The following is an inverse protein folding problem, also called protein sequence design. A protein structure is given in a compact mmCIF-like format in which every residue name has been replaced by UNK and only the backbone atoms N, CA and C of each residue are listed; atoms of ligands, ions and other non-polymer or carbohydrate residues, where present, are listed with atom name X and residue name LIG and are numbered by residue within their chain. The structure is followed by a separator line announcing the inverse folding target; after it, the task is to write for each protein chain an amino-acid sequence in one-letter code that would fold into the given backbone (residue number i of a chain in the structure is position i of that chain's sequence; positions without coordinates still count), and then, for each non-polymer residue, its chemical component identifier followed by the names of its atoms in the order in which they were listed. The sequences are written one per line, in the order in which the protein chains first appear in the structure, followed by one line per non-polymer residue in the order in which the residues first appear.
data_IF_431508996654
#
_entry.id   IF_431508996654
#
_cell.length_a   1.000
_cell.length_b   1.000
_cell.length_c   1.000
_cell.angle_alpha   90.00
_cell.angle_beta   90.00
_cell.angle_gamma   90.00
#
_symmetry.space_group_name_H-M   'P 1'
#
loop_
_entity.id
_entity.type
_entity.pdbx_description
1 polymer ?
#
# COMPACT_ATOMS: atom_id res chain seq x y z
N UNK A 1 4.85 -8.94 17.07
CA UNK A 1 3.24 -7.85 17.16
C UNK A 1 4.13 -6.40 17.43
N UNK A 2 3.39 -5.47 16.97
CA UNK A 2 3.20 -3.70 17.24
C UNK A 2 1.87 -3.40 17.70
N UNK A 3 0.73 -4.38 17.37
CA UNK A 3 -0.75 -4.07 17.67
C UNK A 3 -1.42 -4.69 17.90
N UNK A 4 -2.45 -4.82 18.29
CA UNK A 4 -3.45 -5.57 18.99
C UNK A 4 -4.01 -6.47 17.26
N UNK A 5 -4.25 -7.62 17.66
CA UNK A 5 -4.73 -8.72 16.43
C UNK A 5 -6.04 -7.93 16.02
N UNK A 6 -6.23 -7.39 14.67
CA UNK A 6 -7.43 -7.20 13.78
C UNK A 6 -8.43 -8.07 14.11
N UNK A 7 -8.86 -9.09 14.93
CA UNK A 7 -9.75 -9.98 14.52
C UNK A 7 -11.06 -9.89 15.24
N UNK A 8 -12.29 -10.45 14.86
CA UNK A 8 -13.99 -10.31 15.15
C UNK A 8 -14.10 -8.97 15.13
N UNK A 9 -14.64 -8.38 16.11
CA UNK A 9 -15.01 -7.01 16.33
C UNK A 9 -13.70 -5.96 15.81
N UNK A 10 -12.75 -6.19 16.02
CA UNK A 10 -11.14 -4.98 15.76
C UNK A 10 -11.36 -5.55 14.01
N UNK A 11 -12.04 -6.68 13.27
CA UNK A 11 -11.75 -6.65 11.97
C UNK A 11 -12.25 -5.08 11.38
N UNK A 12 -12.02 -4.31 10.58
CA UNK A 12 -11.95 -2.95 10.10
C UNK A 12 -12.14 -2.08 11.02
N UNK A 13 -11.93 -2.07 12.25
CA UNK A 13 -11.23 -1.37 12.97
C UNK A 13 -10.14 -0.28 12.89
N UNK A 14 -10.36 0.77 13.46
CA UNK A 14 -8.87 1.24 13.79
C UNK A 14 -7.54 0.91 14.59
N UNK A 15 -6.39 0.52 13.80
CA UNK A 15 -5.52 -0.34 14.69
C UNK A 15 -5.31 0.37 16.00
N UNK A 16 -5.50 -0.92 17.06
CA UNK A 16 -5.13 -0.58 18.00
C UNK A 16 -3.99 -0.82 19.13
N UNK A 17 -3.47 -0.33 20.24
CA UNK A 17 -2.51 -0.29 21.05
C UNK A 17 -2.55 -2.02 21.29
N UNK A 18 -0.63 -2.34 21.40
CA UNK A 18 -0.76 -4.15 21.98
C UNK A 18 -0.88 -3.72 23.66
N UNK A 19 -1.64 -4.32 23.85
CA UNK A 19 -1.54 -5.11 25.20
C UNK A 19 -0.36 -5.54 26.07
N UNK A 20 0.11 -5.11 26.83
CA UNK A 20 1.30 -5.66 27.66
C UNK A 20 1.32 -7.24 27.91
N UNK A 21 2.52 -7.92 27.54
CA UNK A 21 2.34 -9.62 27.66
C UNK A 21 3.68 -9.43 28.98
N UNK A 22 3.27 -11.00 29.53
CA UNK A 22 4.06 -11.38 30.73
C UNK A 22 5.31 -12.01 29.76
N UNK A 23 6.68 -12.51 30.51
CA UNK A 23 7.33 -13.15 30.03
C UNK A 23 8.31 -12.85 28.83
N UNK A 24 8.82 -14.13 28.18
CA UNK A 24 9.48 -13.51 26.57
C UNK A 24 8.49 -14.08 25.64
N UNK A 25 8.14 -13.57 24.61
CA UNK A 25 7.55 -13.97 23.14
C UNK A 25 8.84 -14.39 22.25
N UNK A 26 9.00 -15.54 21.60
CA UNK A 26 9.81 -16.57 20.92
C UNK A 26 9.72 -15.95 19.71
N UNK A 27 10.71 -15.06 19.32
CA UNK A 27 10.85 -14.22 17.68
C UNK A 27 12.03 -14.69 16.74
N UNK A 28 12.19 -16.03 16.81
CA UNK A 28 13.11 -16.75 15.84
C UNK A 28 12.06 -17.19 14.72
N UNK A 29 11.43 -16.74 14.08
CA UNK A 29 11.18 -17.04 12.99
C UNK A 29 10.03 -16.08 12.38
N UNK A 30 9.87 -15.77 11.41
CA UNK A 30 8.88 -14.66 10.96
C UNK A 30 7.30 -15.61 11.31
N UNK A 31 6.40 -13.89 11.28
CA UNK A 31 5.29 -14.55 11.65
C UNK A 31 4.38 -14.91 10.49
N UNK A 32 2.86 -14.63 10.78
CA UNK A 32 1.81 -15.11 9.71
C UNK A 32 1.93 -13.95 9.27
N UNK A 33 1.84 -14.15 7.92
CA UNK A 33 0.99 -13.07 6.78
C UNK A 33 -0.06 -12.52 6.59
N UNK A 34 -0.44 -10.82 6.12
CA UNK A 34 -1.79 -10.85 6.48
C UNK A 34 -2.47 -11.44 4.71
N UNK A 35 -3.87 -11.61 5.08
CA UNK A 35 -4.59 -11.98 4.02
C UNK A 35 -4.31 -11.11 2.95
N UNK A 36 -4.11 -12.13 1.70
CA UNK A 36 -4.11 -11.47 0.49
C UNK A 36 -4.17 -12.31 -0.81
N UNK A 37 -5.14 -11.83 -2.16
CA UNK A 37 -5.09 -12.57 -2.91
C UNK A 37 -4.14 -13.66 -3.67
N UNK A 38 -4.27 -14.97 -3.92
CA UNK A 38 -3.62 -16.11 -4.94
C UNK A 38 -3.27 -15.57 -5.89
N UNK A 39 -3.41 -14.93 -6.84
CA UNK A 39 -3.12 -13.83 -7.89
C UNK A 39 -2.35 -13.58 -8.28
N UNK A 40 -1.42 -13.55 -7.31
CA UNK A 40 -0.10 -12.62 -7.13
C UNK A 40 1.10 -13.73 -7.57
N UNK A 41 1.01 -15.24 -7.36
CA UNK A 41 1.61 -16.51 -7.72
C UNK A 41 1.58 -16.18 -9.68
N UNK A 42 0.91 -15.54 -10.25
CA UNK A 42 0.67 -15.40 -11.71
C UNK A 42 1.54 -14.45 -12.04
N UNK A 43 2.01 -13.39 -11.51
CA UNK A 43 2.76 -12.49 -11.80
C UNK A 43 4.19 -11.99 -10.90
N UNK A 44 4.12 -13.44 -9.77
CA UNK A 44 5.86 -12.99 -9.46
C UNK A 44 6.22 -14.67 -9.46
N UNK A 45 7.60 -14.71 -9.34
CA UNK A 45 8.58 -16.21 -9.36
C UNK A 45 8.34 -16.36 -7.92
N UNK A 46 8.83 -15.37 -7.33
CA UNK A 46 9.13 -15.60 -5.81
C UNK A 46 7.65 -15.04 -5.02
N UNK A 47 7.50 -15.24 -4.66
CA UNK A 47 5.81 -15.28 -3.81
C UNK A 47 5.95 -15.58 -2.31
N UNK A 48 5.30 -15.00 -1.42
CA UNK A 48 5.21 -15.80 -0.03
C UNK A 48 4.30 -16.77 -0.32
N UNK A 49 4.96 -17.11 1.27
CA UNK A 49 3.98 -18.63 1.64
C UNK A 49 2.70 -18.57 2.35
N UNK A 50 1.68 -18.53 1.12
CA UNK A 50 0.14 -18.49 1.52
C UNK A 50 -0.52 -19.11 2.03
N UNK A 51 0.09 -20.30 2.56
CA UNK A 51 -0.22 -21.35 3.68
C UNK A 51 -0.34 -20.90 5.05
N UNK A 52 0.45 -19.51 5.06
CA UNK A 52 0.52 -19.44 6.49
C UNK A 52 -0.32 -17.39 6.73
N UNK A 53 -1.40 -17.48 5.90
CA UNK A 53 -1.87 -15.99 5.93
C UNK A 53 -2.97 -16.43 7.41
N UNK A 54 -3.20 -15.10 8.29
CA UNK A 54 -3.94 -14.50 9.55
C UNK A 54 -4.09 -13.23 9.11
N UNK A 55 -5.09 -13.34 9.91
CA UNK A 55 -5.52 -11.89 10.45
C UNK A 55 -4.09 -11.00 11.45
N UNK A 56 -4.63 -11.84 12.61
CA UNK A 56 -3.14 -11.98 13.36
C UNK A 56 -1.58 -11.83 12.45
N UNK A 57 -1.54 -10.83 12.24
CA UNK A 57 -0.64 -10.69 11.09
C UNK A 57 0.39 -9.24 11.22
N UNK A 58 -0.07 -8.33 12.43
CA UNK A 58 0.26 -6.91 12.58
C UNK A 58 1.82 -7.02 13.20
N UNK A 59 2.76 -7.57 12.59
CA UNK A 59 3.93 -7.91 13.18
C UNK A 59 5.63 -7.10 12.54
N UNK A 60 6.15 -6.65 13.02
CA UNK A 60 7.21 -6.65 12.41
C UNK A 60 8.82 -6.99 12.74
N UNK A 61 9.60 -7.21 11.77
CA UNK A 61 10.92 -7.72 11.78
C UNK A 61 11.81 -6.50 12.30
N UNK A 62 13.11 -6.90 12.96
CA UNK A 62 14.29 -5.81 13.51
C UNK A 62 15.50 -6.54 13.19
N UNK A 63 16.50 -5.93 12.31
CA UNK A 63 16.91 -6.43 11.94
C UNK A 63 18.89 -5.37 12.27
N UNK A 64 19.92 -5.98 13.04
CA UNK A 64 20.27 -5.13 13.71
C UNK A 64 21.73 -5.98 13.91
N UNK A 65 23.04 -5.24 13.94
CA UNK A 65 24.23 -5.47 14.07
C UNK A 65 24.79 -4.61 15.32
N UNK A 66 24.16 -3.74 16.17
CA UNK A 66 24.07 -3.13 17.20
C UNK A 66 25.03 -4.26 17.98
N UNK A 67 26.04 -3.50 18.75
CA UNK A 67 26.65 -4.81 20.38
C UNK A 67 26.21 -4.48 21.53
N UNK A 68 25.40 -2.91 21.56
CA UNK A 68 24.85 -2.73 22.39
C UNK A 68 24.03 -1.56 21.92
N UNK A 69 22.89 -1.22 23.07
CA UNK A 69 21.62 -0.27 23.24
C UNK A 69 22.59 0.90 22.54
N UNK A 70 23.17 1.02 23.22
CA UNK A 70 24.11 2.43 23.07
C UNK A 70 24.78 3.19 21.80
N UNK A 71 24.92 1.80 20.85
CA UNK A 71 25.34 1.93 19.57
C UNK A 71 24.81 3.32 19.08
N UNK A 72 23.42 3.69 19.12
CA UNK A 72 22.62 4.81 18.25
C UNK A 72 22.26 4.63 17.10
N UNK A 73 22.47 3.49 16.05
CA UNK A 73 22.54 3.64 14.73
C UNK A 73 21.08 4.25 14.13
N UNK A 74 21.44 4.78 12.76
CA UNK A 74 20.48 5.17 12.21
C UNK A 74 19.09 4.00 11.81
N UNK A 75 17.69 4.07 11.79
CA UNK A 75 17.42 3.18 11.85
C UNK A 75 16.50 3.27 10.40
N UNK A 76 16.44 2.18 9.79
CA UNK A 76 15.24 2.54 8.38
C UNK A 76 14.07 1.28 8.20
N UNK A 77 13.20 2.12 8.00
CA UNK A 77 11.30 1.32 8.14
C UNK A 77 11.33 0.83 6.72
N UNK A 78 11.08 -0.26 6.45
CA UNK A 78 10.52 -0.64 5.17
C UNK A 78 9.22 -1.04 5.15
N UNK A 79 8.77 -0.24 3.89
CA UNK A 79 7.37 -0.64 4.01
C UNK A 79 7.31 -1.29 2.45
N UNK A 80 6.71 -2.43 1.87
CA UNK A 80 6.29 -3.16 0.86
C UNK A 80 5.31 -2.61 -0.28
N UNK A 81 5.67 -3.31 -1.25
CA UNK A 81 4.43 -3.02 -2.17
C UNK A 81 3.76 -3.43 -2.29
N UNK A 82 3.13 -3.88 -3.65
CA UNK A 82 2.23 -4.75 -4.04
C UNK A 82 0.73 -4.18 -4.03
N UNK A 83 0.71 -3.09 -4.70
CA UNK A 83 -0.49 -2.14 -4.80
C UNK A 83 -1.77 -2.74 -3.40
N UNK A 84 -1.18 -2.25 -2.07
CA UNK A 84 -2.06 -2.32 -1.16
C UNK A 84 -2.85 -3.59 -1.16
N UNK A 85 -2.67 -4.54 -1.52
CA UNK A 85 -3.54 -5.77 -2.08
C UNK A 85 -2.57 -7.07 -1.58
N UNK A 86 -1.44 -7.05 -1.75
CA UNK A 86 -0.23 -7.97 -1.37
C UNK A 86 0.94 -7.33 -0.98
N UNK A 87 1.84 -8.60 -1.18
CA UNK A 87 3.51 -8.57 -0.09
C UNK A 87 3.36 -8.69 1.43
N UNK A 88 4.73 -8.66 2.03
CA UNK A 88 4.73 -9.09 3.00
C UNK A 88 6.46 -8.70 3.69
N UNK A 89 6.86 -8.53 4.74
CA UNK A 89 7.69 -7.58 5.30
C UNK A 89 8.91 -8.96 5.84
N UNK A 90 8.44 -10.16 5.81
CA UNK A 90 9.37 -11.47 5.54
C UNK A 90 10.09 -11.51 4.34
N UNK A 91 9.78 -11.04 3.59
CA UNK A 91 10.39 -11.38 1.69
C UNK A 91 11.84 -10.38 1.95
N UNK A 92 11.72 -9.63 3.13
CA UNK A 92 12.72 -8.23 2.99
C UNK A 92 13.81 -8.86 3.64
N UNK A 93 15.13 -9.75 3.42
CA UNK A 93 15.90 -9.65 4.34
C UNK A 93 16.84 -8.21 4.67
N UNK A 94 17.02 -7.45 5.73
CA UNK A 94 18.09 -6.57 6.17
C UNK A 94 19.03 -6.76 6.67
N UNK A 95 19.58 -8.22 6.46
CA UNK A 95 21.22 -8.47 6.61
C UNK A 95 22.15 -7.67 5.67
N UNK A 96 21.93 -7.40 4.34
CA UNK A 96 22.90 -6.83 3.59
C UNK A 96 22.87 -5.11 4.12
N UNK A 97 22.06 -4.72 4.51
CA UNK A 97 21.81 -3.25 4.91
C UNK A 97 22.19 -2.99 6.60
N UNK A 98 22.00 -3.55 7.34
CA UNK A 98 22.52 -3.82 8.59
C UNK A 98 24.10 -3.86 8.67
N UNK A 99 24.90 -4.41 7.56
CA UNK A 99 26.43 -4.60 7.25
C UNK A 99 26.74 -3.08 6.87
N UNK A 100 25.51 -1.85 6.91
CA UNK A 100 26.39 -0.41 6.77
C UNK A 100 26.06 -0.24 7.72
N UNK A 101 26.07 -0.38 8.87
CA UNK A 101 25.58 0.24 10.32
C UNK A 101 24.12 0.82 10.33
N UNK A 102 23.07 0.61 10.10
CA UNK A 102 21.74 0.63 10.08
C UNK A 102 21.21 -0.34 11.10
N UNK A 103 20.43 -0.08 11.35
CA UNK A 103 18.59 -0.75 12.27
C UNK A 103 17.61 -1.29 10.98
N UNK A 104 17.54 -1.83 10.50
CA UNK A 104 16.54 -2.41 9.42
C UNK A 104 14.97 -3.38 10.39
N UNK A 105 13.94 -2.59 10.10
CA UNK A 105 12.36 -2.48 10.49
C UNK A 105 11.81 -3.21 8.96
N UNK A 106 11.34 -4.38 9.33
CA UNK A 106 10.35 -4.78 8.36
C UNK A 106 8.76 -4.99 8.36
N UNK A 107 7.71 -4.62 7.86
CA UNK A 107 6.92 -4.62 8.66
C UNK A 107 5.46 -5.23 7.61
N UNK A 108 4.71 -6.01 8.21
CA UNK A 108 3.10 -6.16 7.47
C UNK A 108 2.50 -4.92 8.31
N UNK A 109 1.15 -5.25 7.36
CA UNK A 109 -0.02 -3.80 7.38
C UNK A 109 -1.49 -4.88 6.69
N UNK A 110 -1.80 -4.47 7.21
CA UNK A 110 -3.91 -4.98 6.61
C UNK A 110 -3.61 -4.84 5.03
N UNK A 111 -3.95 -5.76 4.20
CA UNK A 111 -3.77 -5.90 3.02
C UNK A 111 -5.53 -5.55 2.19
N UNK A 112 -5.76 -4.85 0.98
CA UNK A 112 -6.98 -5.31 0.34
C UNK A 112 -8.28 -4.82 1.12
N UNK A 113 -9.21 -5.68 1.03
CA UNK A 113 -10.64 -5.25 1.66
C UNK A 113 -10.38 -5.38 2.90
N UNK A 114 -9.37 -6.21 3.67
CA UNK A 114 -9.21 -5.91 4.96
C UNK A 114 -8.56 -5.06 5.43
N UNK A 115 -7.69 -4.30 4.76
CA UNK A 115 -7.48 -2.70 5.03
C UNK A 115 -7.51 -1.70 5.00
N UNK A 116 -8.59 -1.99 3.70
CA UNK A 116 -8.97 -0.53 2.96
C UNK A 116 -10.56 -0.41 2.30
N UNK A 117 -10.83 -1.32 3.62
CA UNK A 117 -12.88 -1.09 3.57
C UNK A 117 -13.17 0.23 3.92
N UNK A 118 -13.84 0.95 3.09
CA UNK A 118 -15.08 2.41 3.43
C UNK A 118 -16.13 1.11 3.86
N UNK A 119 -16.86 1.93 4.81
CA UNK A 119 -18.39 1.31 4.97
C UNK A 119 -18.97 2.52 5.91
N UNK A 120 -20.17 3.16 5.52
CA UNK A 120 -21.00 3.76 6.26
C UNK A 120 -20.94 3.41 7.88
N UNK A 121 -21.21 2.23 8.14
CA UNK A 121 -21.09 1.78 9.44
C UNK A 121 -19.76 1.74 10.48
N UNK A 122 -18.82 1.88 9.30
CA UNK A 122 -17.98 1.86 10.23
C UNK A 122 -17.30 3.46 10.63
N UNK A 123 -17.46 4.31 9.66
CA UNK A 123 -17.47 5.68 9.47
C UNK A 123 -18.10 6.30 10.90
N UNK A 124 -19.47 5.95 11.00
CA UNK A 124 -20.65 5.97 11.90
C UNK A 124 -20.21 5.72 13.60
N UNK A 125 -19.31 4.59 13.22
CA UNK A 125 -18.70 3.63 14.63
C UNK A 125 -17.46 4.53 15.15
N UNK A 126 -16.75 4.38 14.07
CA UNK A 126 -15.19 5.20 14.09
C UNK A 126 -14.62 6.56 14.33
N UNK A 127 -15.50 7.25 13.18
CA UNK A 127 -15.17 8.40 12.72
C UNK A 127 -14.89 8.49 11.54
N UNK A 128 -14.15 7.37 11.36
CA UNK A 128 -14.13 7.08 9.69
C UNK A 128 -13.61 5.71 9.08
N UNK A 129 -13.22 5.50 7.96
CA UNK A 129 -13.02 4.24 7.68
C UNK A 129 -12.53 4.18 6.32
N UNK A 130 -11.53 3.27 5.70
CA UNK A 130 -11.15 2.83 4.65
C UNK A 130 -9.35 2.36 4.73
N UNK A 131 -8.86 3.50 5.63
CA UNK A 131 -7.17 3.88 5.53
C UNK A 131 -6.93 2.95 6.80
N UNK A 132 -7.36 1.91 6.78
CA UNK A 132 -6.93 1.08 8.09
C UNK A 132 -5.40 0.41 7.99
N UNK A 133 -5.25 0.01 6.46
CA UNK A 133 -3.69 -0.38 6.39
C UNK A 133 -2.81 0.63 6.66
N UNK A 134 -2.95 2.13 6.31
CA UNK A 134 -2.29 3.43 6.64
C UNK A 134 -2.09 3.21 8.36
N UNK A 135 -3.06 3.39 9.17
CA UNK A 135 -2.85 3.01 10.59
C UNK A 135 -2.19 1.97 11.53
N UNK A 136 -2.21 1.10 10.10
CA UNK A 136 -1.06 -0.01 11.00
C UNK A 136 0.42 0.25 10.31
N UNK A 137 0.56 0.83 9.77
CA UNK A 137 1.90 1.30 9.34
C UNK A 137 1.97 2.51 10.18
N UNK A 138 1.39 3.72 10.86
CA UNK A 138 1.66 4.76 11.87
C UNK A 138 1.41 4.00 13.41
N UNK A 139 0.58 3.10 13.29
CA UNK A 139 1.31 2.53 14.57
C UNK A 139 2.71 1.56 14.88
N UNK A 140 2.74 0.76 13.73
CA UNK A 140 4.25 0.27 13.61
C UNK A 140 5.46 1.29 14.10
N UNK A 141 5.38 2.81 13.33
CA UNK A 141 6.15 3.57 13.61
C UNK A 141 5.95 4.25 14.81
N UNK A 142 5.09 4.27 15.93
CA UNK A 142 5.44 4.36 17.08
C UNK A 142 5.62 3.38 17.68
N UNK A 143 5.58 2.47 17.65
CA UNK A 143 6.60 1.22 17.94
C UNK A 143 8.16 1.46 17.75
N UNK A 144 8.43 1.51 17.00
CA UNK A 144 9.63 1.71 15.91
C UNK A 144 9.79 3.30 16.98
N UNK A 145 9.37 4.22 17.19
CA UNK A 145 9.73 5.39 17.76
C UNK A 145 10.07 5.09 19.89
N UNK A 146 9.32 3.93 20.22
CA UNK A 146 9.25 3.62 21.82
C UNK A 146 10.10 2.33 21.70
N UNK A 147 10.64 1.72 20.98
CA UNK A 147 11.33 0.77 21.30
C UNK A 147 12.35 0.20 20.74
N UNK A 148 13.25 0.97 19.37
CA UNK A 148 13.94 0.73 18.72
C UNK A 148 14.98 1.04 19.12
N UNK A 149 15.37 1.61 20.23
CA UNK A 149 16.44 2.07 21.06
C UNK A 149 16.86 0.87 21.71
N UNK A 150 16.09 -0.34 22.72
CA UNK A 150 16.56 -1.34 22.59
C UNK A 150 17.17 -2.49 21.63
N UNK A 151 17.33 -2.26 20.53
CA UNK A 151 17.80 -2.86 19.51
C UNK A 151 19.16 -1.86 18.86
N UNK A 152 19.70 -0.90 19.99
CA UNK A 152 20.36 -0.20 19.45
C UNK A 152 20.15 1.13 18.70
N UNK A 153 18.88 1.02 18.07
CA UNK A 153 18.77 1.96 17.02
C UNK A 153 18.33 3.46 17.66
N UNK A 154 18.23 4.59 16.80
CA UNK A 154 18.52 5.81 17.55
C UNK A 154 16.61 6.14 16.39
N UNK A 155 15.96 6.23 18.06
CA UNK A 155 14.25 6.92 17.62
C UNK A 155 14.38 8.00 17.33
N UNK A 156 15.04 8.88 17.18
CA UNK A 156 15.23 10.11 16.55
C UNK A 156 16.13 10.45 15.12
N UNK A 157 16.66 9.33 14.55
CA UNK A 157 16.90 9.16 13.05
C UNK A 157 16.34 8.15 12.34
N UNK A 158 15.12 8.13 12.32
CA UNK A 158 14.70 7.07 11.49
C UNK A 158 14.17 7.54 9.88
N UNK A 159 14.55 6.59 9.24
CA UNK A 159 14.21 6.81 7.34
C UNK A 159 13.03 5.96 7.42
N UNK A 160 12.20 6.49 6.56
CA UNK A 160 10.71 5.10 6.11
C UNK A 160 11.29 5.15 4.69
N UNK A 161 10.90 4.12 4.31
CA UNK A 161 11.48 3.74 3.05
C UNK A 161 10.69 2.63 2.14
N UNK A 162 10.36 2.45 0.92
CA UNK A 162 9.41 1.97 0.16
C UNK A 162 9.84 1.54 -1.19
N UNK A 163 8.95 1.10 -1.87
CA UNK A 163 8.47 0.67 -3.44
C UNK A 163 7.06 0.51 -4.06
N UNK A 164 7.15 1.02 -4.93
CA UNK A 164 5.72 0.88 -5.24
C UNK A 164 4.48 1.54 -4.48
N UNK A 165 3.75 0.44 -4.06
CA UNK A 165 2.54 0.91 -3.23
C UNK A 165 3.65 1.19 -1.59
N UNK A 166 4.66 0.77 -1.82
CA UNK A 166 5.31 0.94 -0.48
C UNK A 166 5.92 2.71 -0.44
N UNK A 167 5.91 2.80 -1.48
CA UNK A 167 6.17 4.33 -1.93
C UNK A 167 4.83 5.50 -2.03
N UNK A 168 3.96 4.82 -2.28
CA UNK A 168 2.81 5.54 -1.97
C UNK A 168 2.59 5.73 -0.63
N UNK A 169 2.51 4.70 0.18
CA UNK A 169 2.86 4.91 1.56
C UNK A 169 3.27 5.79 2.40
N UNK A 170 4.61 5.71 2.01
CA UNK A 170 5.34 6.88 2.60
C UNK A 170 4.97 8.33 1.78
N UNK A 171 4.57 8.20 0.99
CA UNK A 171 3.94 9.88 0.08
C UNK A 171 3.04 10.03 1.01
N UNK A 172 1.65 8.77 1.64
CA UNK A 172 0.74 9.24 2.00
C UNK A 172 1.14 9.33 3.64
N UNK A 173 1.88 9.00 4.15
CA UNK A 173 2.68 9.09 5.63
C UNK A 173 2.89 10.51 5.80
N UNK A 174 3.81 11.09 4.96
CA UNK A 174 4.67 12.19 4.69
C UNK A 174 3.40 13.30 4.73
N UNK A 175 2.29 12.95 4.16
CA UNK A 175 0.82 13.88 3.68
C UNK A 175 0.44 13.88 5.54
N UNK A 176 0.36 12.42 6.09
CA UNK A 176 -0.91 12.54 6.97
C UNK A 176 -0.12 13.17 8.23
N UNK A 177 -0.90 14.25 9.04
CA UNK A 177 -0.98 14.40 10.32
C UNK A 177 -0.75 13.74 11.40
N UNK A 178 -1.03 12.21 11.53
CA UNK A 178 -1.40 11.31 12.65
C UNK A 178 0.66 10.83 12.39
N UNK A 179 1.17 10.89 11.61
CA UNK A 179 2.36 10.34 10.92
C UNK A 179 3.37 11.14 11.12
N UNK A 180 3.07 12.45 11.79
CA UNK A 180 4.14 13.90 12.45
C UNK A 180 4.95 13.28 13.42
N UNK A 181 6.41 13.38 13.21
CA UNK A 181 7.58 13.00 14.30
C UNK A 181 7.86 12.00 14.31
N UNK A 182 6.96 10.96 13.74
CA UNK A 182 7.60 9.38 13.69
C UNK A 182 8.64 8.96 13.02
N UNK A 183 9.12 9.96 11.56
CA UNK A 183 10.27 9.53 11.25
C UNK A 183 10.79 10.91 10.72
N UNK A 184 11.83 10.26 9.87
CA UNK A 184 13.01 12.13 9.84
C UNK A 184 13.55 12.24 8.55
N UNK A 185 13.46 10.87 8.04
CA UNK A 185 14.02 11.21 6.26
C UNK A 185 12.89 10.34 5.81
N UNK A 186 12.35 10.43 4.65
CA UNK A 186 11.39 9.73 3.56
C UNK A 186 12.46 8.85 2.14
N UNK A 187 12.59 7.67 1.66
CA UNK A 187 12.82 7.73 0.32
C UNK A 187 11.86 6.96 -0.27
N UNK A 188 11.42 7.20 -1.71
CA UNK A 188 10.26 6.57 -2.18
C UNK A 188 10.71 6.01 -3.51
N UNK A 189 10.38 5.07 -3.99
CA UNK A 189 11.49 4.16 -5.25
C UNK A 189 9.70 3.74 -5.76
N UNK A 190 9.64 4.10 -7.54
CA UNK A 190 8.55 3.95 -8.34
C UNK A 190 7.42 3.85 -7.85
N UNK A 191 7.17 5.41 -7.22
CA UNK A 191 5.60 5.44 -6.82
C UNK A 191 5.17 6.78 -6.14
N UNK A 192 4.09 7.16 -6.73
CA UNK A 192 4.02 8.65 -5.74
C UNK A 192 1.95 8.49 -5.57
N UNK A 193 1.58 9.12 -4.50
CA UNK A 193 0.09 9.01 -4.36
C UNK A 193 -0.16 10.51 -4.66
N UNK A 194 -0.07 11.14 -5.93
CA UNK A 194 -0.12 12.74 -6.18
C UNK A 194 -1.69 12.57 -7.25
N UNK A 195 -2.17 11.57 -7.21
CA UNK A 195 -3.27 11.65 -8.04
C UNK A 195 -4.63 11.82 -7.56
N UNK A 196 -5.56 12.65 -8.04
CA UNK A 196 -6.83 12.88 -7.17
C UNK A 196 -7.40 11.58 -6.79
N UNK A 197 -7.78 11.85 -5.33
CA UNK A 197 -8.46 10.77 -4.39
C UNK A 197 -9.83 10.39 -4.21
N UNK A 198 -10.44 9.55 -4.10
CA UNK A 198 -11.86 8.91 -4.27
C UNK A 198 -11.84 9.91 -2.29
N UNK A 199 -13.04 10.39 -2.69
CA UNK A 199 -13.55 11.73 -0.98
C UNK A 199 -14.34 9.91 -0.45
N UNK A 200 -14.25 9.89 0.80
CA UNK A 200 -14.57 9.06 1.68
C UNK A 200 -16.06 9.18 1.86
N UNK A 201 -16.99 9.96 2.09
CA UNK A 201 -18.26 10.27 2.23
C UNK A 201 -18.99 10.60 1.15
N UNK A 202 -18.16 11.83 0.07
CA UNK A 202 -18.59 12.41 -0.80
C UNK A 202 -18.81 11.87 -2.23
N UNK A 203 -19.40 11.64 -2.94
CA UNK A 203 -19.17 11.58 -4.45
C UNK A 203 -19.40 12.32 -5.75
N UNK A 204 -18.08 12.72 -6.36
CA UNK A 204 -17.70 13.25 -7.53
C UNK A 204 -18.75 13.05 -8.89
N UNK A 205 -18.56 14.53 -9.43
CA UNK A 205 -18.81 14.11 -10.58
C UNK A 205 -17.53 12.84 -11.65
N UNK A 206 -16.79 12.67 -11.42
CA UNK A 206 -15.96 11.30 -11.97
C UNK A 206 -15.48 9.79 -10.96
N UNK A 207 -15.97 9.79 -9.67
CA UNK A 207 -16.08 8.78 -8.83
C UNK A 207 -17.24 8.61 -7.77
N UNK A 208 -17.89 7.76 -7.35
CA UNK A 208 -18.27 7.31 -6.65
C UNK A 208 -17.78 7.41 -5.37
N UNK A 209 -18.52 7.82 -4.13
CA UNK A 209 -17.69 7.56 -2.72
C UNK A 209 -17.18 6.79 -2.04
N UNK A 210 -16.15 7.12 -1.53
CA UNK A 210 -15.30 5.64 -0.93
C UNK A 210 -16.36 4.51 -0.12
N UNK A 211 -17.02 4.82 0.41
CA UNK A 211 -18.59 4.45 1.37
C UNK A 211 -19.75 3.37 0.09
N UNK A 212 -20.20 4.29 -1.18
CA UNK A 212 -20.54 3.79 -1.83
C UNK A 212 -20.00 2.58 -3.05
N UNK A 213 -18.47 3.14 -2.85
CA UNK A 213 -17.35 1.95 -3.28
C UNK A 213 -17.52 0.72 -2.97
N UNK A 214 -17.65 0.66 -1.49
CA UNK A 214 -17.41 0.13 -0.05
C UNK A 214 -18.70 -0.92 0.19
N UNK A 215 -20.20 -0.14 -0.18
CA UNK A 215 -21.21 -0.83 -0.27
C UNK A 215 -21.21 -2.15 -1.62
N UNK A 216 -20.60 -1.23 -2.81
CA UNK A 216 -21.43 -2.25 -3.65
C UNK A 216 -20.14 -3.81 -3.09
N UNK A 217 -18.57 -3.42 -3.23
CA UNK A 217 -17.98 -4.44 -2.21
C UNK A 217 -18.32 -5.37 -1.50
N UNK A 218 -19.01 -4.92 -0.30
CA UNK A 218 -19.79 -5.86 0.82
C UNK A 218 -20.68 -6.66 0.05
N UNK A 219 -21.03 -6.67 -0.93
CA UNK A 219 -22.26 -7.43 -1.81
C UNK A 219 -21.14 -8.39 -2.34
N UNK A 220 -20.03 -8.09 -2.69
CA UNK A 220 -19.53 -9.23 -3.47
C UNK A 220 -18.68 -9.71 -2.43
N UNK A 221 -18.26 -9.17 -1.31
CA UNK A 221 -17.64 -9.97 -0.17
C UNK A 221 -18.63 -10.94 0.61
N UNK A 222 -19.82 -10.34 0.93
CA UNK A 222 -20.97 -11.44 1.35
C UNK A 222 -21.56 -12.33 0.54
N UNK A 223 -21.57 -12.37 -0.65
CA UNK A 223 -22.26 -12.81 -1.78
C UNK A 223 -23.97 -12.58 -1.85
N UNK A 224 -24.55 -11.63 -0.93
CA UNK A 224 -25.72 -11.17 -0.66
C UNK A 224 -26.06 -9.50 -0.77
N UNK A 225 -27.18 -9.55 -1.46
CA UNK A 225 -27.49 -8.29 -1.52
C UNK A 225 -27.99 -7.56 0.25
N UNK A 226 -27.36 -6.40 0.34
CA UNK A 226 -27.62 -5.32 1.10
C UNK A 226 -27.01 -5.89 2.68
N UNK A 227 -25.77 -6.35 2.59
CA UNK A 227 -25.25 -7.00 4.13
C UNK A 227 -25.05 -6.28 5.00
N UNK A 228 -25.17 -6.28 6.04
CA UNK A 228 -24.35 -4.98 7.05
C UNK A 228 -23.27 -5.84 7.69
N UNK A 229 -22.75 -5.14 8.72
CA UNK A 229 -21.45 -5.09 9.42
C UNK A 229 -21.36 -6.46 9.72
N UNK A 230 -22.59 -6.79 10.73
CA UNK A 230 -22.13 -8.53 11.33
C UNK A 230 -22.29 -9.34 10.90
N UNK A 231 -23.01 -9.35 9.18
CA UNK A 231 -22.81 -10.49 8.34
C UNK A 231 -21.78 -10.58 7.55
N UNK A 232 -20.59 -9.23 7.75
CA UNK A 232 -19.60 -9.15 7.05
C UNK A 232 -18.61 -9.91 7.76
N UNK A 233 -18.48 -9.80 8.92
CA UNK A 233 -17.64 -9.81 10.32
C UNK A 233 -17.75 -11.76 10.33
N UNK A 234 -19.01 -12.05 10.09
CA UNK A 234 -19.23 -13.49 10.28
C UNK A 234 -18.40 -14.38 9.38
N UNK A 235 -17.76 -13.49 8.26
CA UNK A 235 -17.20 -14.60 6.97
C UNK A 235 -15.82 -14.84 7.48
N UNK A 236 -15.49 -15.93 7.13
CA UNK A 236 -14.00 -15.88 7.27
C UNK A 236 -12.87 -14.81 6.33
N UNK A 237 -11.92 -14.71 6.73
CA UNK A 237 -11.68 -13.61 6.33
C UNK A 237 -10.88 -14.40 4.60
N UNK A 238 -10.46 -15.86 4.81
CA UNK A 238 -10.50 -15.69 3.59
C UNK A 238 -11.75 -16.39 2.20
N UNK A 239 -12.14 -16.26 2.94
CA UNK A 239 -13.96 -16.14 1.87
C UNK A 239 -14.44 -14.93 1.33
N UNK A 240 -13.49 -13.54 2.16
CA UNK A 240 -13.72 -12.73 1.88
C UNK A 240 -12.88 -12.84 0.87
N UNK A 241 -11.51 -12.74 0.78
CA UNK A 241 -10.56 -12.67 -0.26
C UNK A 241 -11.23 -13.14 -1.21
N UNK A 242 -11.46 -14.81 -0.93
CA UNK A 242 -11.49 -15.51 -2.49
C UNK A 242 -12.74 -14.83 -2.95
N UNK A 243 -13.67 -14.11 -2.56
CA UNK A 243 -14.95 -13.78 -3.34
C UNK A 243 -14.60 -12.51 -3.79
N UNK A 244 -13.58 -11.73 -3.30
CA UNK A 244 -13.18 -10.59 -3.95
C UNK A 244 -12.27 -10.82 -5.54
N UNK A 245 -11.23 -11.45 -5.39
CA UNK A 245 -10.11 -11.58 -6.49
C UNK A 245 -10.43 -12.35 -7.29
N UNK A 246 -11.99 -12.97 -7.86
CA UNK A 246 -12.68 -12.94 -8.87
C UNK A 246 -13.40 -11.86 -9.49
N UNK A 247 -13.69 -10.50 -8.77
CA UNK A 247 -14.53 -10.19 -9.20
C UNK A 247 -13.70 -9.34 -10.30
N UNK A 248 -13.67 -8.78 -11.18
CA UNK A 248 -13.28 -7.98 -12.27
C UNK A 248 -13.08 -6.17 -11.76
N UNK A 249 -14.35 -5.66 -11.23
CA UNK A 249 -14.27 -4.73 -10.85
C UNK A 249 -13.04 -4.29 -9.79
N UNK A 250 -12.77 -5.37 -8.50
CA UNK A 250 -11.64 -5.22 -7.52
C UNK A 250 -10.49 -5.25 -8.14
N UNK A 251 -9.95 -5.64 -9.08
CA UNK A 251 -8.71 -5.61 -9.73
C UNK A 251 -8.43 -4.55 -10.67
N UNK A 252 -9.49 -4.44 -10.63
CA UNK A 252 -9.46 -2.18 -11.95
C UNK A 252 -9.41 -1.39 -10.98
N UNK A 253 -9.71 -1.60 -9.43
CA UNK A 253 -10.22 -0.35 -8.66
C UNK A 253 -9.34 -0.43 -7.58
N UNK A 254 -7.78 -0.85 -7.75
CA UNK A 254 -6.72 -0.66 -6.81
C UNK A 254 -6.31 0.75 -5.92
N UNK A 255 -6.85 2.06 -7.21
CA UNK A 255 -6.74 3.02 -6.46
C UNK A 255 -7.43 3.90 -5.95
N UNK A 256 -8.72 3.14 -5.96
CA UNK A 256 -10.25 3.76 -4.97
C UNK A 256 -9.77 2.55 -3.48
N UNK A 257 -9.16 2.28 -2.87
CA UNK A 257 -8.60 1.84 -1.98
C UNK A 257 -8.16 2.72 -1.08
N UNK A 258 -7.20 3.62 -1.31
CA UNK A 258 -7.23 4.93 -0.76
C UNK A 258 -7.75 6.26 -1.21
N UNK A 259 -8.47 6.33 0.13
CA UNK A 259 -9.82 7.45 0.04
C UNK A 259 -9.03 8.88 1.33
N UNK A 260 -9.66 9.72 0.59
CA UNK A 260 -9.89 11.22 1.84
C UNK A 260 -11.22 10.92 3.03
N UNK A 261 -10.13 10.19 4.10
CA UNK A 261 -11.00 9.99 5.07
C UNK A 261 -11.27 11.55 6.22
N UNK A 262 -10.14 12.27 6.16
CA UNK A 262 -10.55 13.38 7.04
C UNK A 262 -9.43 13.10 8.38
N UNK A 263 -8.99 12.08 8.18
CA UNK A 263 -7.82 11.92 9.87
C UNK A 263 -6.87 11.21 9.20
N UNK A 264 -6.82 9.86 8.21
CA UNK A 264 -4.85 9.45 7.72
C UNK A 264 -4.72 10.56 6.64
N UNK A 265 -5.69 10.57 6.43
CA UNK A 265 -5.53 11.41 4.92
C UNK A 265 -7.27 13.04 5.03
N UNK A 266 -6.36 13.82 5.55
CA UNK A 266 -7.25 15.23 5.44
C UNK A 266 -8.08 15.49 4.58
N UNK A 267 -6.96 15.76 3.15
CA UNK A 267 -7.73 16.24 1.99
C UNK A 267 -6.70 15.22 0.96
N UNK A 268 -7.03 16.25 -0.17
CA UNK A 268 -5.95 15.58 -1.83
C UNK A 268 -4.12 15.84 -1.01
N UNK A 269 -3.77 15.12 -1.41
CA UNK A 269 -2.13 14.56 -1.28
C UNK A 269 -1.29 16.15 -1.48
N UNK A 270 -1.93 16.31 -3.09
CA UNK A 270 -1.26 16.91 -3.98
C UNK A 270 -1.30 18.31 -3.00
N UNK A 271 -2.99 18.62 -2.56
CA UNK A 271 -3.13 19.90 -1.98
C UNK A 271 -2.34 19.95 -0.36
N UNK A 272 -2.06 19.53 0.14
CA UNK A 272 -1.39 18.70 1.19
C UNK A 272 0.13 19.43 0.89
N UNK A 273 0.69 18.96 -0.13
CA UNK A 273 2.09 19.02 -0.85
C UNK A 273 2.35 20.53 -1.46
N UNK A 274 1.41 21.47 -2.10
CA UNK A 274 1.24 22.07 -2.60
C UNK A 274 1.00 23.14 -1.47
N UNK A 275 0.31 23.26 -0.48
CA UNK A 275 0.36 24.07 0.90
C UNK A 275 1.48 24.05 1.63
N UNK A 276 2.46 23.44 1.81
CA UNK A 276 3.65 23.01 2.15
C UNK A 276 3.24 22.41 4.04
N UNK A 277 2.36 21.73 3.59
CA UNK A 277 1.36 20.80 5.19
C UNK A 277 2.19 19.68 5.37
N UNK A 278 3.09 18.94 4.40
CA UNK A 278 3.45 17.61 4.59
C UNK A 278 4.18 17.80 5.69
N UNK A 279 5.13 16.51 6.14
CA UNK A 279 6.16 16.58 7.04
C UNK A 279 7.59 17.21 6.07
N UNK A 280 8.02 18.34 6.93
CA UNK A 280 8.79 18.57 6.46
C UNK A 280 10.02 18.27 6.60
N UNK A 281 11.15 17.17 5.89
CA UNK A 281 11.74 16.23 6.52
C UNK A 281 12.75 15.81 4.82
N UNK A 282 13.66 15.60 4.53
CA UNK A 282 14.72 15.21 3.13
C UNK A 282 14.33 14.27 3.18
N UNK A 283 13.70 14.46 1.77
CA UNK A 283 13.10 12.90 0.42
C UNK A 283 14.34 13.06 -0.69
N UNK A 284 14.17 11.43 -0.97
CA UNK A 284 14.61 11.01 -2.01
C UNK A 284 13.80 10.27 -2.54
N UNK A 285 13.86 10.66 -4.18
CA UNK A 285 12.61 10.05 -4.80
C UNK A 285 13.44 9.58 -6.36
N UNK A 286 13.14 8.38 -7.17
CA UNK A 286 13.25 8.07 -8.54
C UNK A 286 12.88 6.94 -8.65
N UNK A 287 12.51 6.37 -9.93
CA UNK A 287 12.13 5.55 -10.63
C UNK A 287 13.11 4.90 -11.54
N UNK A 288 12.94 3.63 -11.92
CA UNK A 288 13.86 2.85 -12.88
C UNK A 288 13.17 3.45 -14.17
N UNK A 289 14.32 3.44 -15.12
CA UNK A 289 14.26 3.93 -16.36
C UNK A 289 12.95 3.08 -17.09
N UNK A 290 12.74 2.37 -17.18
CA UNK A 290 11.31 0.78 -18.03
C UNK A 290 10.47 0.25 -16.77
N UNK A 291 9.92 1.48 -16.32
CA UNK A 291 9.23 1.13 -15.17
C UNK A 291 7.95 0.00 -15.40
N UNK A 292 7.43 0.74 -16.93
CA UNK A 292 6.05 -0.33 -17.24
C UNK A 292 6.35 -1.42 -17.75
N UNK A 293 7.60 -2.08 -18.14
CA UNK A 293 7.76 -3.25 -18.56
C UNK A 293 7.28 -4.72 -17.91
N UNK A 294 7.26 -4.06 -16.60
CA UNK A 294 6.78 -5.41 -15.92
C UNK A 294 5.12 -5.56 -16.04
N UNK A 295 4.45 -4.76 -16.31
CA UNK A 295 2.87 -4.24 -16.70
C UNK A 295 2.87 -4.44 -18.03
N UNK A 296 3.28 -5.20 -18.98
CA UNK A 296 3.28 -4.93 -20.68
C UNK A 296 2.20 -5.63 -20.67
N UNK A 297 0.77 -5.32 -21.35
CA UNK A 297 -0.43 -6.13 -21.32
C UNK A 297 0.00 -7.45 -22.18
N UNK A 298 0.92 -7.46 -23.18
CA UNK A 298 1.28 -8.67 -23.92
C UNK A 298 2.03 -9.64 -23.41
N UNK A 299 2.47 -8.97 -22.07
CA UNK A 299 3.41 -10.07 -21.43
C UNK A 299 2.29 -11.03 -20.15
N UNK A 300 1.69 -9.89 -19.77
CA UNK A 300 0.38 -10.40 -18.43
C UNK A 300 -0.46 -10.86 -19.68
N UNK A 301 -1.01 -11.06 -20.35
CA UNK A 301 -1.93 -11.94 -20.93
C UNK A 301 -1.63 -11.93 -22.72
N UNK A 302 -0.69 -12.82 -22.59
CA UNK A 302 -0.30 -13.73 -24.34
C UNK A 302 -1.57 -13.62 -25.11
N UNK A 303 -2.86 -13.85 -24.92
CA UNK A 303 -3.61 -14.13 -25.48
C UNK A 303 -4.51 -12.74 -26.04
N UNK A 304 -4.15 -11.96 -25.36
CA UNK A 304 -4.69 -10.37 -25.93
C UNK A 304 -3.37 -10.11 -27.64
N UNK A 305 -2.04 -10.64 -27.20
CA UNK A 305 -1.00 -10.49 -27.87
C UNK A 305 -1.52 -10.28 -29.64
N UNK A 306 -2.40 -11.29 -29.84
CA UNK A 306 -3.04 -11.29 -31.58
C UNK A 306 -3.54 -9.72 -32.02
N UNK A 307 -4.59 -9.50 -31.05
CA UNK A 307 -5.15 -8.11 -31.93
C UNK A 307 -5.35 -6.94 -31.61
N UNK A 308 -3.86 -7.20 -30.49
CA UNK A 308 -3.95 -5.31 -30.17
C UNK A 308 -2.59 -4.80 -30.33
N UNK A 309 -2.48 -3.65 -30.97
CA UNK A 309 -1.30 -2.62 -31.29
C UNK A 309 -0.52 -2.04 -30.63
N UNK A 310 0.71 -2.10 -30.29
CA UNK A 310 1.24 -1.11 -29.24
C UNK A 310 0.59 0.70 -29.59
N UNK A 311 0.65 0.33 -31.29
CA UNK A 311 0.18 2.12 -31.40
C UNK A 311 -1.44 1.99 -31.02
N UNK A 312 -2.58 1.24 -30.92
CA UNK A 312 -3.61 1.32 -30.02
C UNK A 312 -3.89 1.59 -28.47
N UNK A 313 -2.85 0.76 -28.08
CA UNK A 313 -2.39 0.45 -26.64
C UNK A 313 -1.88 2.30 -26.22
N UNK A 314 -1.15 2.67 -26.95
CA UNK A 314 -0.26 4.25 -26.09
C UNK A 314 -1.32 4.90 -26.56
N UNK A 315 -2.17 5.07 -27.72
CA UNK A 315 -3.18 6.18 -28.07
C UNK A 315 -4.02 5.85 -27.06
N UNK A 316 -4.40 4.98 -26.44
CA UNK A 316 -5.86 4.78 -25.51
C UNK A 316 -5.59 5.24 -24.49
N UNK A 317 -4.21 4.85 -24.17
CA UNK A 317 -3.56 5.17 -22.23
C UNK A 317 -3.29 6.37 -22.53
N UNK A 318 -2.52 6.96 -23.53
CA UNK A 318 -2.34 8.70 -23.43
C UNK A 318 -3.99 9.56 -23.15
N UNK A 319 -4.70 8.66 -24.19
CA UNK A 319 -6.45 9.63 -23.77
C UNK A 319 -7.30 9.23 -22.68
N UNK A 320 -6.96 8.47 -21.94
CA UNK A 320 -7.52 7.68 -21.11
C UNK A 320 -7.07 8.39 -19.47
N UNK A 321 -5.75 8.74 -19.57
CA UNK A 321 -4.85 9.09 -18.24
C UNK A 321 -4.70 11.08 -19.10
N UNK A 322 -4.70 11.60 -19.76
CA UNK A 322 -5.13 13.09 -20.07
C UNK A 322 -5.88 13.09 -21.70
N UNK A 323 -6.81 13.00 -21.13
CA UNK A 323 -8.13 13.29 -21.78
C UNK A 323 -8.60 14.50 -22.49
N UNK A 324 -7.42 15.40 -21.84
CA UNK A 324 -7.87 17.09 -23.03
C UNK A 324 -6.60 17.39 -23.47
N UNK A 325 -5.08 16.59 -23.68
CA UNK A 325 -3.86 16.56 -23.78
C UNK A 325 -3.73 17.35 -25.31
N UNK A 326 -2.64 18.30 -25.32
CA UNK A 326 -2.62 18.80 -26.74
C UNK A 326 -1.81 17.60 -27.35
N UNK A 327 -2.35 17.35 -28.88
CA UNK A 327 -1.87 16.09 -30.10
C UNK A 327 -0.45 16.39 -29.99
N UNK A 328 0.43 17.43 -29.50
CA UNK A 328 1.70 16.90 -29.56
C UNK A 328 2.22 16.12 -28.68
N UNK A 329 1.74 15.75 -27.47
CA UNK A 329 2.20 14.46 -27.21
C UNK A 329 2.40 13.33 -27.76
N UNK A 330 2.01 13.02 -29.04
CA UNK A 330 2.59 11.56 -30.08
C UNK A 330 3.41 12.31 -30.60
N UNK A 331 4.51 13.40 -30.80
CA UNK A 331 5.66 13.56 -30.84
C UNK A 331 6.66 12.71 -29.92
N UNK A 332 6.34 12.95 -28.64
CA UNK A 332 6.89 12.77 -27.78
C UNK A 332 7.28 11.42 -27.37
N UNK A 333 5.77 10.52 -27.77
CA UNK A 333 5.13 9.48 -27.78
C UNK A 333 4.89 8.76 -29.34
N UNK A 334 6.01 8.39 -30.04
CA UNK A 334 5.19 8.12 -31.69
C UNK A 334 5.21 6.61 -31.66
N UNK A 335 3.79 6.82 -32.43
CA UNK A 335 3.35 5.50 -32.57
C UNK A 335 3.43 5.23 -34.41
N UNK A 336 4.91 5.41 -35.02
CA UNK A 336 4.77 4.78 -36.64
C UNK A 336 4.46 3.34 -37.01
N UNK A 337 5.34 2.53 -36.11
CA UNK A 337 5.20 0.96 -36.12
C UNK A 337 4.90 -0.14 -34.52
N UNK A 338 5.07 -1.04 -34.81
CA UNK A 338 5.07 -1.54 -33.37
C UNK A 338 6.32 -1.54 -32.51
N UNK A 339 7.15 -1.63 -33.06
CA UNK A 339 8.35 -1.49 -32.13
C UNK A 339 8.51 -0.21 -31.31
N UNK A 340 8.28 0.80 -32.42
CA UNK A 340 8.99 2.47 -31.58
C UNK A 340 7.45 2.91 -30.83
N UNK A 341 6.34 2.12 -30.90
CA UNK A 341 4.78 1.89 -30.47
C UNK A 341 4.85 1.48 -29.08
N UNK A 342 5.80 0.28 -28.98
CA UNK A 342 6.33 -0.15 -27.69
C UNK A 342 7.13 0.44 -27.08
N UNK A 343 8.16 0.93 -27.39
CA UNK A 343 8.91 1.95 -26.45
C UNK A 343 8.52 3.22 -26.19
N UNK A 344 7.38 3.84 -26.94
CA UNK A 344 6.20 4.72 -26.40
C UNK A 344 5.63 4.91 -25.29
N UNK A 345 5.38 3.73 -25.27
CA UNK A 345 3.73 3.11 -24.96
C UNK A 345 4.69 2.98 -23.03
N UNK A 346 6.02 2.03 -23.23
CA UNK A 346 6.68 1.67 -22.41
C UNK A 346 7.27 3.27 -21.20
N UNK A 347 7.61 3.99 -21.96
CA UNK A 347 8.63 5.69 -21.78
C UNK A 347 6.67 6.15 -21.36
N UNK A 348 5.63 5.98 -22.10
CA UNK A 348 4.43 6.81 -21.32
C UNK A 348 3.93 6.67 -19.99
N UNK A 349 3.86 5.54 -20.14
CA UNK A 349 3.55 4.38 -18.80
C UNK A 349 4.20 4.66 -18.01
N UNK A 350 5.84 4.60 -17.72
CA UNK A 350 6.44 5.04 -17.01
C UNK A 350 7.13 6.34 -16.35
N UNK A 351 6.74 7.70 -17.30
CA UNK A 351 6.36 9.24 -17.24
C UNK A 351 5.24 9.66 -16.30
N UNK A 352 4.45 8.53 -16.60
CA UNK A 352 2.62 9.24 -16.12
C UNK A 352 2.40 8.51 -14.36
#
# INVERSE_FOLDING_TARGET
PYAAAPINELRWAPTQELEEWDGVLPTKSHSKICYQPKQITEFYDDVPDLTVMSEDCLTLNVWTRADQVEDNLPVMVWIHGGALVWGTGSEYSGEALTKKGVVIVTLNYRLGPLGFFSHPELSRKYGSSGNQGYRDQIQALKWVKDNISMFGGNPNNITIFGESAGSWSVNVLQASPLARGLFHKVIGQSGARLIPLTHNTESSVYSDSGEDLGINLSKVMAQKDNPNLTDLRDLSALSIIENVENDPLYLTQFDSLTVIDGDVIPEDISSIFKKGNQADVPVLIGSTADEATTFDPKVINPDLSSDLSYSDLTRSTINEILPSVDKRIFDLYPTYNEEISKDSWVDFTTDS
#
